data_IF_756559466429
#
_entry.id   IF_756559466429
#
_cell.length_a   1.000
_cell.length_b   1.000
_cell.length_c   1.000
_cell.angle_alpha   90.00
_cell.angle_beta   90.00
_cell.angle_gamma   90.00
#
_symmetry.space_group_name_H-M   'P 1'
#
loop_
_entity.id
_entity.type
_entity.pdbx_description
1 polymer ?
#
# COMPACT_ATOMS: atom_id res chain seq x y z
N UNK A 1 2.60 11.77 -14.62
CA UNK A 1 3.07 10.55 -15.10
C UNK A 1 4.40 10.68 -13.97
N UNK A 2 4.81 11.72 -13.51
CA UNK A 2 5.99 11.75 -12.54
C UNK A 2 5.61 11.25 -11.32
N UNK A 3 4.82 11.30 -10.68
CA UNK A 3 4.10 10.34 -9.35
C UNK A 3 4.45 9.03 -9.46
N UNK A 4 3.98 8.22 -10.51
CA UNK A 4 4.14 6.83 -10.84
C UNK A 4 5.14 6.01 -10.70
N UNK A 5 6.14 7.01 -11.75
CA UNK A 5 7.33 6.66 -11.48
C UNK A 5 7.85 6.66 -10.34
N UNK A 6 7.56 7.59 -9.73
CA UNK A 6 8.18 7.94 -8.25
C UNK A 6 7.97 6.56 -7.27
N UNK A 7 6.96 6.51 -7.33
CA UNK A 7 6.30 4.91 -6.49
C UNK A 7 6.50 4.20 -6.94
N UNK A 8 6.80 3.89 -8.61
CA UNK A 8 7.70 2.49 -8.95
C UNK A 8 9.53 2.66 -8.42
N UNK A 9 9.98 3.53 -8.50
CA UNK A 9 11.36 3.81 -7.77
C UNK A 9 11.31 3.30 -6.37
N UNK A 10 10.26 3.94 -5.69
CA UNK A 10 10.74 3.77 -4.57
C UNK A 10 10.18 2.12 -3.39
N UNK A 11 9.10 1.52 -4.24
CA UNK A 11 8.64 0.17 -4.25
C UNK A 11 9.79 -0.77 -5.03
N UNK A 12 10.63 -0.51 -5.57
CA UNK A 12 11.99 -1.07 -6.12
C UNK A 12 13.07 -1.04 -4.91
N UNK A 13 12.84 0.34 -4.36
CA UNK A 13 14.55 0.64 -3.20
C UNK A 13 14.04 0.22 -2.24
N UNK A 14 12.48 -0.44 -1.97
CA UNK A 14 11.85 -1.06 -0.66
C UNK A 14 12.51 -2.91 -1.17
N UNK A 15 12.71 -3.28 -1.89
CA UNK A 15 13.10 -4.63 -2.94
C UNK A 15 11.87 -5.09 -3.61
N UNK A 16 10.82 -4.66 -3.66
CA UNK A 16 9.96 -4.88 -4.41
C UNK A 16 10.18 -5.47 -5.87
N UNK A 17 10.23 -6.16 -6.71
CA UNK A 17 10.27 -7.49 -8.00
C UNK A 17 9.05 -6.85 -8.60
N UNK A 18 9.25 -7.75 -9.94
CA UNK A 18 8.13 -8.17 -10.56
C UNK A 18 7.68 -9.43 -9.96
N UNK A 19 6.60 -10.03 -10.18
CA UNK A 19 5.80 -11.09 -9.67
C UNK A 19 5.20 -11.08 -8.16
N UNK A 20 6.16 -9.95 -7.21
CA UNK A 20 5.60 -9.96 -6.23
C UNK A 20 4.26 -9.20 -5.54
N UNK A 21 4.34 -9.35 -4.92
CA UNK A 21 2.44 -8.95 -4.13
C UNK A 21 2.71 -8.21 -3.25
N UNK A 22 2.05 -6.74 -3.15
CA UNK A 22 2.03 -5.75 -2.90
C UNK A 22 0.52 -5.03 -2.37
N UNK A 23 0.19 -5.21 -1.27
CA UNK A 23 -0.73 -4.81 -0.46
C UNK A 23 -1.25 -3.38 -0.44
N UNK A 24 -2.43 -2.92 -0.53
CA UNK A 24 -2.71 -1.82 -0.18
C UNK A 24 -4.30 -1.43 0.41
N UNK A 25 -3.80 -0.42 1.71
CA UNK A 25 -4.87 -0.28 2.62
C UNK A 25 -5.44 1.57 2.33
N UNK A 26 -5.46 1.70 1.55
CA UNK A 26 -5.96 3.32 1.04
C UNK A 26 -7.21 3.65 1.02
N UNK A 27 -7.80 5.11 1.17
CA UNK A 27 -9.09 5.41 1.26
C UNK A 27 -8.98 5.65 -0.79
N UNK A 28 -10.45 5.38 -1.62
CA UNK A 28 -10.02 5.32 -2.84
C UNK A 28 -9.90 6.87 -3.08
N UNK A 29 -8.53 7.33 -3.61
CA UNK A 29 -8.42 8.65 -3.51
C UNK A 29 -7.24 8.81 -4.90
N UNK A 30 -6.86 9.83 -5.34
CA UNK A 30 -5.86 9.92 -6.44
C UNK A 30 -4.53 8.75 -6.17
N UNK A 31 -3.92 8.88 -4.90
CA UNK A 31 -2.60 8.42 -5.04
C UNK A 31 -3.21 6.82 -4.69
N UNK A 32 -4.51 6.30 -4.55
CA UNK A 32 -4.52 4.89 -4.57
C UNK A 32 -4.52 4.52 -6.37
N UNK A 33 -5.09 5.25 -7.03
CA UNK A 33 -4.99 4.91 -8.31
C UNK A 33 -3.45 4.87 -9.05
N UNK A 34 -3.01 5.87 -8.52
CA UNK A 34 -1.18 6.14 -8.47
C UNK A 34 -0.21 4.92 -8.52
N UNK A 35 -0.90 4.12 -6.94
CA UNK A 35 0.13 2.99 -6.47
C UNK A 35 -0.53 2.18 -7.42
N UNK A 36 -1.92 2.00 -7.67
CA UNK A 36 -2.03 0.77 -8.77
C UNK A 36 -1.06 0.83 -10.27
N UNK A 37 -1.33 1.93 -10.81
CA UNK A 37 -0.69 2.02 -12.07
C UNK A 37 0.79 1.78 -11.51
N UNK A 38 1.53 2.40 -10.62
CA UNK A 38 2.91 2.01 -10.28
C UNK A 38 3.36 0.76 -9.95
N UNK A 39 2.88 -0.07 -9.07
CA UNK A 39 2.36 -1.38 -8.65
C UNK A 39 2.40 -2.68 -10.19
N UNK A 40 1.60 -1.91 -10.78
CA UNK A 40 1.36 -2.47 -12.24
C UNK A 40 2.33 -2.63 -13.39
N UNK A 41 2.52 -1.40 -13.53
CA UNK A 41 4.13 -0.85 -14.46
C UNK A 41 5.52 -1.54 -13.71
N UNK A 42 5.48 -1.82 -12.68
CA UNK A 42 6.61 -2.57 -12.07
C UNK A 42 6.45 -4.70 -12.71
N UNK A 43 5.59 -4.68 -13.22
CA UNK A 43 5.03 -6.25 -13.55
C UNK A 43 5.18 -7.09 -11.86
N UNK A 44 4.13 -5.80 -10.79
CA UNK A 44 4.14 -6.63 -9.58
C UNK A 44 2.32 -6.84 -9.37
N UNK A 45 1.91 -7.69 -8.46
CA UNK A 45 1.00 -7.83 -8.40
C UNK A 45 0.06 -6.90 -7.22
N UNK A 46 -1.01 -6.51 -6.94
CA UNK A 46 -1.82 -5.58 -6.31
C UNK A 46 -2.85 -6.58 -5.23
N UNK A 47 -2.84 -6.53 -4.16
CA UNK A 47 -3.55 -6.66 -3.49
C UNK A 47 -4.23 -5.94 -2.92
N UNK A 48 -5.29 -5.12 -2.83
CA UNK A 48 -6.28 -4.22 -2.58
C UNK A 48 -7.20 -4.65 -0.45
N UNK A 49 -6.25 -4.19 0.25
CA UNK A 49 -7.34 -4.38 1.24
C UNK A 49 -8.12 -3.50 1.60
N UNK A 50 -9.55 -3.58 2.15
CA UNK A 50 -10.83 -2.86 2.05
C UNK A 50 -10.45 -2.06 3.94
N UNK A 51 -10.65 -0.70 3.88
CA UNK A 51 -10.57 -0.54 4.92
C UNK A 51 -11.72 -0.33 5.65
N UNK A 52 -12.73 -1.17 5.00
CA UNK A 52 -14.33 -0.99 6.22
C UNK A 52 -13.93 -2.70 6.85
N UNK A 53 -12.98 -3.18 6.80
CA UNK A 53 -12.85 -4.58 7.20
C UNK A 53 -12.03 -4.15 9.12
N UNK A 54 -12.72 -4.89 9.88
CA UNK A 54 -12.03 -4.21 11.36
C UNK A 54 -10.62 -4.62 11.30
N UNK A 55 -9.57 -3.82 12.38
CA UNK A 55 -8.01 -4.20 12.16
C UNK A 55 -7.72 -5.59 12.67
N UNK A 56 -8.64 -6.63 12.93
CA UNK A 56 -8.43 -7.83 13.21
C UNK A 56 -8.39 -8.39 11.80
N UNK A 57 -9.37 -8.43 10.97
CA UNK A 57 -9.58 -8.82 9.69
C UNK A 57 -8.33 -8.44 9.15
N UNK A 58 -8.27 -6.92 8.90
CA UNK A 58 -7.04 -6.79 8.52
C UNK A 58 -5.18 -6.91 8.87
N UNK A 59 -5.45 -7.73 10.04
CA UNK A 59 -4.38 -7.90 10.69
C UNK A 59 -4.35 -8.96 9.93
N UNK A 60 -5.39 -9.99 10.07
CA UNK A 60 -5.41 -11.26 10.19
C UNK A 60 -4.27 -11.65 8.17
N UNK A 61 -5.41 -10.76 7.32
CA UNK A 61 -5.19 -10.78 5.96
C UNK A 61 -3.79 -10.10 5.67
N UNK A 62 -3.31 -9.33 6.44
CA UNK A 62 -1.81 -8.35 6.23
C UNK A 62 -0.60 -9.40 6.52
N UNK A 63 -0.86 -10.65 7.78
CA UNK A 63 -0.42 -11.40 8.26
C UNK A 63 -0.24 -12.81 7.64
N UNK A 64 -1.46 -13.33 6.54
CA UNK A 64 -1.06 -14.17 5.92
C UNK A 64 -1.37 -14.06 4.26
N UNK A 65 -1.07 -13.09 3.55
CA UNK A 65 -1.30 -12.56 2.60
C UNK A 65 -0.64 -12.91 1.49
N UNK A 66 0.92 -13.17 1.70
CA UNK A 66 2.39 -13.23 1.55
C UNK A 66 2.70 -11.85 1.08
N UNK A 67 1.94 -11.23 1.11
CA UNK A 67 2.33 -9.78 0.29
C UNK A 67 3.68 -9.24 1.14
N UNK A 68 4.71 -9.40 0.21
CA UNK A 68 6.03 -8.63 0.04
C UNK A 68 6.28 -6.98 0.76
N UNK A 69 5.15 -6.55 0.95
CA UNK A 69 4.91 -4.98 1.31
C UNK A 69 3.36 -4.34 1.26
N UNK A 70 3.67 -3.53 2.14
CA UNK A 70 2.08 -3.00 2.00
C UNK A 70 1.90 -1.70 1.94
N UNK A 71 1.49 -0.92 1.13
CA UNK A 71 1.05 0.67 1.04
C UNK A 71 0.15 0.88 1.93
N UNK A 72 0.59 1.30 3.31
CA UNK A 72 -0.58 1.64 3.99
C UNK A 72 -0.99 3.51 4.26
N UNK A 73 -1.72 4.22 4.01
CA UNK A 73 -2.75 5.61 4.17
C UNK A 73 -1.79 5.83 6.00
N UNK A 74 -1.58 6.67 5.97
CA UNK A 74 -0.81 7.33 7.24
C UNK A 74 -1.81 7.54 8.23
N UNK A 75 -3.91 8.00 8.11
CA UNK A 75 -4.70 7.77 8.89
C UNK A 75 -4.79 6.66 9.34
N UNK A 76 -4.43 5.46 8.74
CA UNK A 76 -4.78 3.64 8.79
C UNK A 76 -3.83 3.11 9.41
N UNK A 77 -2.73 3.76 9.57
CA UNK A 77 -1.75 3.24 10.24
C UNK A 77 -2.34 2.82 11.49
N UNK A 78 -2.65 3.42 12.79
CA UNK A 78 -3.10 3.24 14.59
C UNK A 78 -3.94 1.56 14.12
N UNK A 79 -4.59 1.54 12.89
CA UNK A 79 -5.49 0.19 13.06
C UNK A 79 -5.12 -1.12 11.99
N UNK A 80 -3.74 -0.89 12.39
CA UNK A 80 -2.75 -1.93 11.60
C UNK A 80 -1.51 -2.61 12.48
N UNK A 81 -1.55 -3.42 13.50
CA UNK A 81 -0.90 -3.94 14.47
C UNK A 81 0.30 -4.29 13.78
N UNK A 82 1.26 -3.33 13.54
CA UNK A 82 2.81 -3.16 13.23
C UNK A 82 3.64 -4.55 13.68
N UNK A 83 3.81 -5.78 12.84
CA UNK A 83 4.72 -6.15 12.51
C UNK A 83 6.12 -6.20 11.95
N UNK A 84 5.96 -5.91 10.62
CA UNK A 84 6.97 -5.90 9.71
C UNK A 84 6.46 -5.02 8.25
N UNK A 85 6.88 -3.48 8.25
CA UNK A 85 6.73 -2.46 6.72
C UNK A 85 7.33 -1.54 7.23
N UNK A 86 8.19 -0.79 6.20
CA UNK A 86 9.21 0.76 6.27
C UNK A 86 8.21 1.31 6.03
N UNK A 87 7.70 2.08 6.74
CA UNK A 87 6.59 3.38 6.51
C UNK A 87 6.93 4.85 6.26
N UNK A 88 6.97 4.58 4.85
CA UNK A 88 7.12 5.55 4.39
C UNK A 88 5.84 6.88 3.62
N UNK A 89 5.72 7.79 4.54
CA UNK A 89 4.28 8.87 4.10
C UNK A 89 4.81 9.30 3.01
N UNK A 90 3.65 9.06 2.03
CA UNK A 90 3.29 10.11 0.99
C UNK A 90 2.00 11.50 1.62
N UNK A 91 2.48 12.06 1.27
CA UNK A 91 2.21 13.91 1.86
C UNK A 91 0.65 13.46 2.54
N UNK A 92 0.62 14.14 4.02
CA UNK A 92 -0.78 14.22 4.26
C UNK A 92 -1.49 14.94 4.07
N UNK A 93 -2.90 14.67 2.82
CA UNK A 93 -3.48 15.73 2.29
C UNK A 93 -4.63 14.86 2.85
N UNK A 94 -5.68 15.58 3.37
CA UNK A 94 -7.19 15.72 3.45
C UNK A 94 -8.38 14.51 3.14
N UNK A 95 -8.48 14.14 4.07
CA UNK A 95 -9.91 13.06 4.77
C UNK A 95 -10.60 13.99 5.09
N UNK A 96 -11.40 14.80 4.30
CA UNK A 96 -12.57 15.40 5.58
C UNK A 96 -13.88 14.78 4.93
N UNK A 97 -15.07 14.84 6.20
CA UNK A 97 -16.25 14.32 5.80
C UNK A 97 -16.29 12.79 5.26
#
# INVERSE_FOLDING_TARGET
MTSICQWAHALRACGVAGDERVATLMCNNQEHVEAYCAVASMGAVLHTLNPRLSAEQLAYIGNHAEDRGIIVEGSLVPLFPIRQTEVRRSHDDHCDH
#
